data_IF_554672422016
#
_entry.id   IF_554672422016
#
_cell.length_a   1.000
_cell.length_b   1.000
_cell.length_c   1.000
_cell.angle_alpha   90.00
_cell.angle_beta   90.00
_cell.angle_gamma   90.00
#
_symmetry.space_group_name_H-M   'P 1'
#
loop_
_entity.id
_entity.type
_entity.pdbx_description
1 polymer ?
#
# COMPACT_ATOMS: atom_id res chain seq x y z
N UNK A 1 46.61 -10.85 -9.91
CA UNK A 1 46.21 -10.09 -10.99
C UNK A 1 44.01 -9.90 -9.95
N UNK A 2 43.48 -9.19 -9.74
CA UNK A 2 43.21 -8.02 -9.83
C UNK A 2 42.37 -7.40 -10.86
N UNK A 3 41.49 -7.34 -10.95
CA UNK A 3 40.16 -6.32 -10.34
C UNK A 3 38.62 -7.23 -9.60
N UNK A 4 38.09 -6.68 -8.73
CA UNK A 4 37.98 -5.73 -7.97
C UNK A 4 36.49 -4.57 -8.69
N UNK A 5 35.96 -5.09 -7.96
CA UNK A 5 34.59 -3.72 -7.67
C UNK A 5 33.24 -4.42 -7.09
N UNK A 6 33.08 -4.39 -5.75
CA UNK A 6 32.44 -3.76 -4.82
C UNK A 6 31.24 -3.15 -5.54
N UNK A 7 29.95 -3.32 -4.46
CA UNK A 7 29.49 -3.18 -3.39
C UNK A 7 28.31 -3.61 -2.67
N UNK A 8 29.33 -3.71 -1.26
CA UNK A 8 28.59 -4.73 -0.06
C UNK A 8 28.31 -3.09 0.49
N UNK A 9 26.45 -3.11 1.01
CA UNK A 9 25.54 -2.16 1.25
C UNK A 9 24.80 -3.05 2.68
N UNK A 10 25.39 -3.38 3.47
CA UNK A 10 24.75 -3.92 4.55
C UNK A 10 24.31 -2.21 5.47
N UNK A 11 23.16 -1.87 5.14
CA UNK A 11 22.58 -0.59 5.81
C UNK A 11 22.21 -1.07 7.53
N UNK A 12 23.03 -1.47 7.91
CA UNK A 12 22.76 -1.71 9.27
C UNK A 12 23.20 -0.37 10.00
N UNK A 13 22.45 0.08 11.19
CA UNK A 13 22.33 0.90 12.39
C UNK A 13 22.02 2.21 12.02
N UNK A 14 21.16 2.73 12.33
CA UNK A 14 21.17 4.01 13.03
C UNK A 14 21.12 3.84 14.37
N UNK A 15 21.64 3.92 15.18
CA UNK A 15 21.94 4.16 16.86
C UNK A 15 20.91 5.26 17.22
N UNK A 16 20.26 5.57 18.10
CA UNK A 16 19.78 5.96 19.57
C UNK A 16 20.40 7.27 19.18
N UNK A 17 19.62 8.44 19.66
CA UNK A 17 19.41 9.36 20.73
C UNK A 17 18.36 10.17 20.60
N UNK A 18 17.84 9.98 21.80
CA UNK A 18 16.79 11.17 22.68
C UNK A 18 15.70 10.71 23.20
N UNK A 19 15.37 10.51 24.56
CA UNK A 19 14.52 9.70 25.48
C UNK A 19 13.12 9.74 24.77
N UNK A 20 12.52 8.21 25.02
CA UNK A 20 11.07 8.02 24.79
C UNK A 20 11.24 6.57 26.07
N UNK A 21 11.21 6.80 27.16
CA UNK A 21 10.55 5.92 27.92
C UNK A 21 8.99 5.74 28.00
N UNK A 22 8.66 4.86 26.79
CA UNK A 22 7.30 4.33 26.44
C UNK A 22 7.02 2.77 26.07
N UNK A 23 6.62 2.04 26.65
CA UNK A 23 6.65 0.85 26.54
C UNK A 23 6.75 0.05 24.91
N UNK A 24 7.16 -1.10 24.26
CA UNK A 24 7.16 -1.58 23.42
C UNK A 24 5.40 -2.07 22.97
N UNK A 25 4.81 -1.17 22.83
CA UNK A 25 3.85 -0.97 21.48
C UNK A 25 4.07 -1.29 20.10
N UNK A 26 3.86 -2.61 19.47
CA UNK A 26 4.17 -2.70 18.42
C UNK A 26 3.28 -1.85 17.71
N UNK A 27 3.39 -0.83 17.57
CA UNK A 27 2.87 0.28 16.98
C UNK A 27 2.10 -0.26 15.41
N UNK A 28 0.69 -0.70 15.75
CA UNK A 28 -0.29 -1.28 14.68
C UNK A 28 0.01 -0.19 13.91
N UNK A 29 0.35 -0.60 12.28
CA UNK A 29 0.88 0.31 11.49
C UNK A 29 -0.63 1.17 11.08
N UNK A 30 0.20 2.41 11.03
CA UNK A 30 -1.00 3.42 10.81
C UNK A 30 -1.79 3.00 9.87
N UNK A 31 -3.42 3.25 9.82
CA UNK A 31 -4.35 2.60 8.51
C UNK A 31 -3.86 3.70 7.28
N UNK A 32 -3.64 4.68 7.61
CA UNK A 32 -3.17 5.35 6.30
C UNK A 32 -2.03 4.87 5.64
N UNK A 33 -0.34 4.78 6.59
CA UNK A 33 0.20 4.13 5.97
C UNK A 33 0.18 2.72 5.63
N UNK A 34 -0.70 1.47 5.84
CA UNK A 34 -0.86 0.51 5.36
C UNK A 34 -1.97 0.74 3.97
N UNK A 35 -2.27 2.10 3.74
CA UNK A 35 -3.49 2.38 2.58
C UNK A 35 -2.65 2.75 1.69
N UNK A 36 -0.82 3.89 2.30
CA UNK A 36 -0.27 3.87 1.16
C UNK A 36 0.54 3.01 0.49
N UNK A 37 0.73 1.98 1.43
CA UNK A 37 1.46 0.51 0.94
C UNK A 37 0.35 -0.07 -0.30
N UNK A 38 -0.35 -0.28 -0.59
CA UNK A 38 -1.36 -0.81 -0.82
C UNK A 38 -1.96 0.26 -2.09
N UNK A 39 -1.69 1.14 -2.26
CA UNK A 39 -1.94 2.34 -3.23
C UNK A 39 -1.13 2.22 -4.50
N UNK A 40 0.27 1.57 -4.16
CA UNK A 40 0.89 0.94 -5.15
C UNK A 40 0.44 0.02 -6.07
N UNK A 41 -0.27 -1.33 -5.38
CA UNK A 41 -0.53 -2.40 -5.69
C UNK A 41 -1.77 -1.94 -6.60
N UNK A 42 -2.93 -1.08 -6.14
CA UNK A 42 -3.61 -0.28 -6.78
C UNK A 42 -3.41 0.59 -8.26
N UNK A 43 -1.96 1.29 -8.01
CA UNK A 43 -2.07 1.73 -9.28
C UNK A 43 -1.04 1.22 -10.47
N UNK A 44 -0.45 -0.35 -10.20
CA UNK A 44 -0.22 -0.92 -11.21
C UNK A 44 -1.35 -2.29 -11.82
N UNK A 45 -2.30 -2.41 -10.52
CA UNK A 45 -3.41 -3.16 -11.26
C UNK A 45 -4.27 -2.30 -12.65
N UNK A 46 -4.46 -1.09 -12.49
CA UNK A 46 -5.12 0.17 -12.96
C UNK A 46 -4.38 0.12 -14.57
N UNK A 47 -2.94 0.19 -14.02
CA UNK A 47 -1.90 0.54 -15.30
C UNK A 47 -2.04 -0.96 -16.32
N UNK A 48 -2.34 -2.16 -15.61
CA UNK A 48 -1.77 -3.30 -16.23
C UNK A 48 -3.52 -3.91 -17.00
N UNK A 49 -4.65 -3.31 -16.32
CA UNK A 49 -5.99 -2.84 -16.53
C UNK A 49 -6.46 -2.27 -18.24
N UNK A 50 -5.25 -1.27 -18.10
CA UNK A 50 -5.47 0.06 -19.02
C UNK A 50 -4.77 -0.43 -20.34
N UNK A 51 -3.73 -1.30 -20.17
CA UNK A 51 -2.84 -1.75 -21.38
C UNK A 51 -3.30 -2.80 -21.64
N UNK A 52 -4.44 -3.95 -21.14
CA UNK A 52 -4.92 -4.86 -21.63
C UNK A 52 -6.30 -5.42 -20.14
N UNK A 53 -7.63 -4.82 -21.09
CA UNK A 53 -8.72 -4.83 -20.88
C UNK A 53 -9.36 -6.26 -20.56
N UNK A 54 -8.49 -7.41 -19.77
CA UNK A 54 -8.90 -8.82 -19.21
C UNK A 54 -9.64 -9.22 -18.03
N UNK A 55 -10.41 -10.03 -18.21
CA UNK A 55 -11.17 -10.23 -16.82
C UNK A 55 -10.11 -10.19 -15.69
N UNK A 56 -8.96 -10.65 -16.25
CA UNK A 56 -8.27 -11.25 -15.18
C UNK A 56 -7.59 -9.83 -14.30
N UNK A 57 -7.03 -8.74 -15.14
CA UNK A 57 -6.78 -7.89 -15.08
C UNK A 57 -7.73 -6.79 -14.24
N UNK A 58 -9.05 -6.75 -14.78
CA UNK A 58 -10.06 -6.23 -14.24
C UNK A 58 -10.58 -7.13 -12.58
N UNK A 59 -10.33 -8.19 -12.59
CA UNK A 59 -10.35 -8.74 -10.91
C UNK A 59 -9.44 -8.22 -10.67
N UNK A 60 -7.81 -8.13 -10.75
CA UNK A 60 -6.85 -7.53 -9.95
C UNK A 60 -6.87 -6.28 -9.38
N UNK A 61 -7.78 -5.15 -10.43
CA UNK A 61 -8.35 -4.05 -9.77
C UNK A 61 -9.19 -3.90 -9.29
N UNK A 62 -10.00 -4.54 -8.92
CA UNK A 62 -11.25 -4.80 -8.07
C UNK A 62 -10.85 -5.32 -6.66
N UNK A 63 -9.97 -6.17 -6.69
CA UNK A 63 -8.83 -6.60 -5.15
C UNK A 63 -7.88 -5.93 -5.17
N UNK A 64 -7.23 -5.13 -5.51
CA UNK A 64 -6.31 -4.68 -5.12
C UNK A 64 -7.31 -2.93 -4.45
N UNK A 65 -8.20 -2.75 -5.30
CA UNK A 65 -8.49 -1.36 -4.87
C UNK A 65 -9.66 -1.74 -3.83
N UNK A 66 -9.96 -2.84 -3.76
CA UNK A 66 -10.99 -3.18 -2.23
C UNK A 66 -10.25 -3.37 -0.87
N UNK A 67 -8.33 -3.97 -1.34
CA UNK A 67 -7.65 -3.98 -0.30
C UNK A 67 -7.19 -2.65 0.33
N UNK A 68 -6.87 -1.50 -0.74
CA UNK A 68 -6.86 -0.49 -0.43
C UNK A 68 -7.81 0.53 -0.14
N UNK A 69 -8.74 0.21 -0.14
CA UNK A 69 -9.86 1.06 0.92
C UNK A 69 -10.44 0.22 2.13
N UNK A 70 -10.19 -1.02 2.27
CA UNK A 70 -10.12 -1.84 3.84
C UNK A 70 -8.55 -1.11 4.45
N UNK A 71 -8.06 -0.53 3.57
CA UNK A 71 -7.13 -0.50 4.69
C UNK A 71 -7.41 1.55 5.34
N UNK A 72 -7.72 2.09 3.90
CA UNK A 72 -7.84 3.80 3.81
C UNK A 72 -9.32 4.03 4.95
N UNK A 73 -10.18 2.69 5.28
CA UNK A 73 -11.33 2.75 6.25
C UNK A 73 -10.79 2.98 7.63
N UNK A 74 -9.91 2.84 8.43
CA UNK A 74 -8.62 2.75 9.16
C UNK A 74 -8.10 4.33 9.31
N UNK A 75 -8.65 5.41 8.15
CA UNK A 75 -7.99 6.69 7.99
C UNK A 75 -8.83 7.75 8.80
N UNK A 76 -8.14 9.18 9.40
CA UNK A 76 -9.66 9.34 10.19
C UNK A 76 -9.26 10.72 9.30
N UNK A 77 -8.53 10.83 8.11
CA UNK A 77 -9.04 11.79 7.18
C UNK A 77 -9.77 10.94 6.10
N UNK A 78 -10.11 9.76 5.82
CA UNK A 78 -11.11 9.62 4.78
C UNK A 78 -12.64 9.20 5.83
N UNK A 79 -14.17 9.75 5.14
CA UNK A 79 -15.17 9.06 5.63
C UNK A 79 -15.47 8.04 5.25
N UNK A 80 -16.28 7.45 6.26
CA UNK A 80 -17.31 6.11 5.62
C UNK A 80 -17.90 6.32 4.71
N UNK A 81 -18.52 7.70 4.43
CA UNK A 81 -19.26 7.82 3.06
C UNK A 81 -18.42 7.76 1.77
N UNK A 82 -16.89 8.22 1.94
CA UNK A 82 -15.77 8.32 0.82
C UNK A 82 -15.85 6.38 0.42
N UNK A 83 -15.57 5.96 1.21
CA UNK A 83 -15.26 4.41 1.48
C UNK A 83 -16.56 3.81 0.96
N UNK A 84 -17.42 3.97 1.54
CA UNK A 84 -18.56 3.20 0.47
C UNK A 84 -18.94 3.86 -0.79
N UNK A 85 -18.76 5.34 -1.29
CA UNK A 85 -18.85 5.64 -2.48
C UNK A 85 -17.82 4.99 -3.39
N UNK A 86 -16.59 5.02 -3.40
CA UNK A 86 -15.80 3.92 -3.94
C UNK A 86 -15.87 2.49 -4.12
N UNK A 87 -16.11 1.98 -2.95
CA UNK A 87 -16.18 0.63 -2.68
C UNK A 87 -17.72 0.56 -3.93
N UNK A 88 -18.71 1.38 -4.09
CA UNK A 88 -19.92 0.84 -5.05
C UNK A 88 -18.97 1.31 -6.50
N UNK A 89 -18.42 2.43 -6.70
CA UNK A 89 -17.76 2.33 -7.98
C UNK A 89 -16.65 1.08 -8.47
N UNK A 90 -16.44 0.71 -7.81
CA UNK A 90 -15.60 -0.35 -7.71
C UNK A 90 -16.04 -1.92 -7.97
N UNK A 91 -17.83 -1.77 -6.98
CA UNK A 91 -18.86 -2.57 -7.43
C UNK A 91 -18.98 -2.61 -9.04
N UNK A 92 -19.45 -1.27 -9.67
CA UNK A 92 -19.67 -0.80 -10.59
C UNK A 92 -18.85 -1.85 -12.43
N UNK A 93 -17.82 -1.71 -11.79
CA UNK A 93 -16.55 -1.93 -12.43
C UNK A 93 -16.67 -3.77 -13.29
N UNK A 94 -17.04 -2.82 -14.74
CA UNK A 94 -17.48 -4.42 -15.25
C UNK A 94 -16.26 -5.21 -15.69
N UNK A 95 -16.29 -6.43 -14.94
CA UNK A 95 -15.57 -7.68 -15.57
C UNK A 95 -16.25 -8.77 -15.69
#
# INVERSE_FOLDING_TARGET
MRLRTTSLIAVTTIIFLFGCKKSDSVAAVDSCQLAGTRAQAYSDAIVAYSKAQTPANCTAVKTTANAYLDAAAGCTTVTQAQITAARASVNDLKC
#
